data_IF_631334753421
#
_entry.id   IF_631334753421
#
_cell.length_a   1.000
_cell.length_b   1.000
_cell.length_c   1.000
_cell.angle_alpha   90.00
_cell.angle_beta   90.00
_cell.angle_gamma   90.00
#
_symmetry.space_group_name_H-M   'P 1'
#
loop_
_entity.id
_entity.type
_entity.pdbx_description
1 polymer ?
#
# COMPACT_ATOMS: atom_id res chain seq x y z
N UNK A 1 4.47 8.00 -6.58
CA UNK A 1 5.44 7.46 -5.99
C UNK A 1 4.97 6.40 -4.65
N UNK A 2 5.44 5.71 -4.32
CA UNK A 2 4.55 4.77 -2.97
C UNK A 2 6.10 4.23 -2.22
N UNK A 3 6.35 5.33 -0.89
CA UNK A 3 7.11 4.80 0.36
C UNK A 3 6.75 3.96 1.09
N UNK A 4 7.30 2.75 1.85
CA UNK A 4 7.36 1.94 2.83
C UNK A 4 7.77 2.49 3.45
N UNK A 5 7.62 2.40 5.02
CA UNK A 5 8.59 2.87 6.10
C UNK A 5 8.36 1.97 7.12
N UNK A 6 8.96 1.16 7.89
CA UNK A 6 8.55 0.51 9.25
C UNK A 6 10.22 1.25 10.05
N UNK A 7 10.19 0.22 11.23
CA UNK A 7 11.95 0.45 12.16
C UNK A 7 12.58 0.12 12.03
N UNK A 8 12.67 -0.92 10.47
CA UNK A 8 13.95 -1.59 10.28
C UNK A 8 14.28 -0.83 8.72
N UNK A 9 13.22 -0.60 7.62
CA UNK A 9 13.72 -0.68 6.29
C UNK A 9 12.39 1.26 5.78
N UNK A 10 13.40 1.44 4.65
CA UNK A 10 12.28 2.27 4.30
C UNK A 10 12.48 1.70 2.58
N UNK A 11 11.36 1.65 1.79
CA UNK A 11 11.05 1.04 0.36
C UNK A 11 10.28 1.93 -0.67
N UNK A 12 10.96 2.59 -1.52
CA UNK A 12 10.40 3.65 -2.36
C UNK A 12 10.01 2.37 -3.88
N UNK A 13 9.04 2.16 -4.01
CA UNK A 13 8.18 1.70 -4.74
C UNK A 13 7.50 2.58 -6.15
N UNK A 14 8.57 2.51 -7.17
CA UNK A 14 8.49 3.55 -8.63
C UNK A 14 7.95 2.52 -10.14
N UNK A 15 8.20 1.55 -10.19
CA UNK A 15 7.98 0.36 -11.25
C UNK A 15 6.72 -0.10 -11.12
N UNK A 16 6.07 -0.39 -11.82
CA UNK A 16 4.05 -1.59 -12.22
C UNK A 16 4.50 -2.92 -11.96
N UNK A 17 5.95 -3.15 -11.66
CA UNK A 17 6.22 -4.56 -11.18
C UNK A 17 5.91 -4.24 -9.65
N UNK A 18 6.23 -3.21 -9.00
CA UNK A 18 6.08 -3.26 -7.51
C UNK A 18 4.58 -2.72 -7.06
N UNK A 19 3.59 -1.87 -7.69
CA UNK A 19 2.41 -1.68 -7.14
C UNK A 19 1.71 -1.51 -8.61
N UNK A 20 0.53 -1.76 -8.31
CA UNK A 20 -0.82 -1.28 -9.75
C UNK A 20 -2.08 -0.44 -9.03
N UNK A 21 -2.34 0.14 -10.03
CA UNK A 21 -3.06 1.42 -9.39
C UNK A 21 -4.23 1.43 -10.60
N UNK A 22 -5.49 1.14 -10.36
CA UNK A 22 -7.16 0.54 -11.21
C UNK A 22 -7.88 1.23 -10.76
N UNK A 23 -8.61 2.38 -11.51
CA UNK A 23 -9.94 3.07 -11.36
C UNK A 23 -10.61 2.13 -11.59
N UNK A 24 -11.68 1.60 -10.06
CA UNK A 24 -12.31 0.72 -9.93
C UNK A 24 -14.15 1.50 -9.64
N UNK A 25 -14.17 2.85 -9.96
CA UNK A 25 -15.36 3.97 -10.20
C UNK A 25 -16.16 3.82 -11.29
N UNK A 26 -17.30 3.61 -11.86
CA UNK A 26 -17.74 3.66 -12.94
C UNK A 26 -17.97 5.23 -13.47
N UNK A 27 -17.49 6.42 -13.11
CA UNK A 27 -18.12 7.71 -13.05
C UNK A 27 -16.56 8.58 -13.45
N UNK A 28 -15.97 7.60 -14.17
CA UNK A 28 -14.49 7.83 -14.38
C UNK A 28 -14.45 7.70 -15.91
N UNK A 29 -13.59 8.82 -16.36
CA UNK A 29 -13.18 8.54 -17.91
C UNK A 29 -12.26 7.68 -17.68
N UNK A 30 -11.29 7.09 -18.81
CA UNK A 30 -10.88 5.64 -19.41
C UNK A 30 -9.23 6.34 -19.05
N UNK A 31 -8.86 7.61 -18.25
CA UNK A 31 -7.42 7.91 -18.17
C UNK A 31 -7.43 7.22 -16.65
N UNK A 32 -5.97 7.77 -16.41
CA UNK A 32 -5.46 7.31 -15.21
C UNK A 32 -5.10 8.51 -14.36
N UNK A 33 -6.09 9.73 -14.05
CA UNK A 33 -5.64 10.66 -13.34
C UNK A 33 -6.89 10.51 -12.15
N UNK A 34 -6.93 11.11 -10.98
CA UNK A 34 -7.75 10.58 -10.02
C UNK A 34 -8.39 12.07 -10.15
N UNK A 35 -9.85 12.02 -9.74
CA UNK A 35 -10.52 13.26 -10.38
C UNK A 35 -11.10 12.90 -8.65
N UNK A 36 -12.19 14.58 -8.62
CA UNK A 36 -13.08 14.50 -7.65
C UNK A 36 -14.56 13.52 -8.08
N UNK A 37 -15.03 12.60 -6.81
CA UNK A 37 -15.48 11.67 -6.96
C UNK A 37 -15.18 10.05 -7.14
N UNK A 38 -14.72 10.21 -7.77
CA UNK A 38 -13.18 8.93 -8.04
C UNK A 38 -12.65 8.06 -7.58
N UNK A 39 -12.18 6.62 -7.80
CA UNK A 39 -12.27 5.69 -6.13
C UNK A 39 -10.78 4.88 -7.22
N UNK A 40 -9.89 4.86 -7.05
CA UNK A 40 -8.72 4.04 -7.61
C UNK A 40 -8.34 2.62 -6.45
N UNK A 41 -8.03 1.64 -6.64
CA UNK A 41 -7.46 0.74 -6.38
C UNK A 41 -6.03 0.87 -6.66
N UNK A 42 -5.37 0.78 -5.00
CA UNK A 42 -4.01 0.97 -4.98
C UNK A 42 -3.41 -0.68 -4.39
N UNK A 43 -2.72 -1.78 -5.19
CA UNK A 43 -2.29 -2.86 -5.00
C UNK A 43 -0.66 -2.67 -4.69
N UNK A 44 -0.12 -3.31 -3.31
CA UNK A 44 1.54 -3.35 -3.32
C UNK A 44 1.56 -4.71 -3.69
N UNK A 45 1.96 -5.04 -5.05
CA UNK A 45 2.72 -6.73 -5.52
C UNK A 45 3.89 -6.84 -4.53
N UNK A 46 4.13 -8.42 -4.70
CA UNK A 46 4.73 -8.98 -4.28
C UNK A 46 5.57 -8.51 -3.00
N UNK A 47 5.12 -7.52 -1.71
CA UNK A 47 5.39 -6.84 -1.02
C UNK A 47 6.42 -7.94 -0.05
N UNK A 48 6.39 -9.30 -0.15
CA UNK A 48 7.16 -10.63 0.28
C UNK A 48 8.44 -9.92 0.76
N UNK A 49 8.89 -9.92 -1.21
CA UNK A 49 9.78 -9.90 -1.98
C UNK A 49 10.66 -8.65 -1.71
N UNK A 50 9.81 -7.58 -1.63
CA UNK A 50 10.37 -6.12 -1.56
C UNK A 50 10.85 -5.82 -0.39
N UNK A 51 10.56 -6.43 0.71
CA UNK A 51 10.61 -5.81 2.25
C UNK A 51 11.87 -6.91 2.86
N UNK A 52 13.21 -6.61 3.31
CA UNK A 52 13.63 -7.21 4.13
C UNK A 52 13.92 -6.37 5.54
N UNK A 53 14.12 -7.10 6.23
CA UNK A 53 12.96 -8.24 6.71
C UNK A 53 11.58 -7.79 5.90
N UNK A 54 10.61 -8.97 6.13
CA UNK A 54 9.27 -9.20 5.73
C UNK A 54 8.50 -8.22 7.19
N UNK A 55 7.52 -7.76 6.70
CA UNK A 55 6.63 -6.72 7.69
C UNK A 55 6.22 -8.08 8.61
N UNK A 56 6.24 -8.25 9.97
CA UNK A 56 5.89 -9.47 10.89
C UNK A 56 5.00 -8.86 11.92
N UNK A 57 4.43 -9.70 12.93
CA UNK A 57 3.43 -9.12 13.55
C UNK A 57 3.99 -7.57 14.47
N UNK A 58 2.91 -7.12 15.08
CA UNK A 58 2.77 -6.42 16.29
C UNK A 58 4.10 -5.25 15.67
N UNK A 59 3.37 -4.84 14.10
CA UNK A 59 5.04 -3.99 13.63
C UNK A 59 4.15 -2.69 13.44
N UNK A 60 4.90 -1.59 13.58
CA UNK A 60 4.35 -0.16 13.29
C UNK A 60 4.70 -0.31 11.59
N UNK A 61 4.51 0.35 11.08
CA UNK A 61 4.51 0.91 9.70
C UNK A 61 3.91 1.41 8.71
N UNK A 62 4.39 2.36 8.09
CA UNK A 62 3.43 3.74 7.14
C UNK A 62 3.34 3.24 5.77
N UNK A 63 2.44 3.89 5.02
CA UNK A 63 2.49 3.94 3.67
C UNK A 63 2.30 5.44 3.12
N UNK A 64 2.93 6.01 2.63
CA UNK A 64 2.82 7.31 1.80
C UNK A 64 2.52 7.20 0.59
N UNK A 65 1.71 7.47 -0.14
CA UNK A 65 1.49 7.82 -1.42
C UNK A 65 1.96 8.99 -1.75
N UNK A 66 2.51 9.39 -2.53
CA UNK A 66 3.34 10.89 -3.17
C UNK A 66 3.09 10.67 -4.47
N UNK A 67 2.12 11.70 -4.77
CA UNK A 67 2.13 12.32 -6.01
C UNK A 67 3.16 13.23 -6.65
N UNK A 68 2.94 13.56 -7.70
CA UNK A 68 4.13 14.45 -8.79
C UNK A 68 3.67 15.91 -7.98
N UNK A 69 2.49 16.63 -7.79
CA UNK A 69 2.71 17.36 -7.14
C UNK A 69 1.29 17.46 -6.09
N UNK A 70 1.10 18.35 -5.04
CA UNK A 70 -0.04 18.26 -3.63
C UNK A 70 0.56 17.76 -2.43
N UNK A 71 -0.57 17.39 -1.99
CA UNK A 71 -0.06 16.85 -0.57
C UNK A 71 0.20 14.88 -0.78
N UNK A 72 0.91 14.76 0.60
CA UNK A 72 0.79 13.14 0.31
C UNK A 72 -0.02 12.41 1.33
N UNK A 73 -0.63 11.75 1.06
CA UNK A 73 -1.67 10.91 1.61
C UNK A 73 -0.65 9.97 2.54
N UNK A 74 -0.71 10.14 3.90
CA UNK A 74 0.06 8.91 4.91
C UNK A 74 -0.58 8.36 5.60
N UNK A 75 -0.50 6.76 5.35
CA UNK A 75 -1.38 5.53 5.78
C UNK A 75 -0.44 5.10 7.28
N UNK A 76 -0.61 5.45 8.41
CA UNK A 76 -0.05 4.74 9.59
C UNK A 76 -0.76 3.43 10.05
N UNK A 77 -0.35 1.90 10.32
CA UNK A 77 -0.63 1.44 10.84
C UNK A 77 0.19 0.50 11.73
N UNK A 78 -0.33 -0.77 12.39
CA UNK A 78 0.64 -1.95 13.26
C UNK A 78 -0.34 -3.22 12.75
N UNK A 79 0.37 -3.68 12.11
CA UNK A 79 0.04 -5.39 12.52
C UNK A 79 -0.37 -5.51 13.59
N UNK A 80 -1.40 -6.80 13.91
CA UNK A 80 -1.63 -7.73 14.57
C UNK A 80 -0.73 -8.12 15.28
N UNK A 81 -1.06 -8.50 16.86
CA UNK A 81 0.36 -9.02 17.56
C UNK A 81 0.20 -10.44 17.17
N UNK A 82 -0.69 -11.26 16.88
CA UNK A 82 -0.43 -12.87 15.99
C UNK A 82 -1.43 -12.33 14.82
N UNK A 83 -0.70 -13.73 14.21
CA UNK A 83 -1.77 -13.97 12.74
C UNK A 83 -2.25 -15.47 12.77
N UNK A 84 -2.97 -15.73 13.04
CA UNK A 84 -3.44 -17.43 13.35
C UNK A 84 -3.29 -18.00 12.35
N UNK A 85 -2.95 -19.03 11.86
CA UNK A 85 -2.77 -19.87 10.82
C UNK A 85 -3.91 -20.38 10.16
N UNK A 86 -5.19 -20.47 11.13
CA UNK A 86 -6.69 -20.99 10.71
C UNK A 86 -7.50 -20.62 11.90
N UNK A 87 -8.67 -19.76 11.43
CA UNK A 87 -9.54 -19.33 11.88
C UNK A 87 -10.52 -20.53 12.30
N UNK A 88 -10.21 -21.39 12.99
CA UNK A 88 -11.02 -22.32 13.48
C UNK A 88 -11.23 -22.52 14.50
N UNK A 89 -12.94 -22.66 14.77
CA UNK A 89 -13.75 -22.41 15.96
C UNK A 89 -14.07 -23.77 16.12
N UNK A 90 -13.16 -24.99 16.63
CA UNK A 90 -13.07 -26.26 16.78
C UNK A 90 -12.99 -26.04 18.29
#
# INVERSE_FOLDING_TARGET
IIKYSDKDQTVNMTADTQFSSTNIASFGDSDSLLETGEIFEIVLLTLTTQLDPDLGTNQEFSIEVIPPRGAVLYIGRRTAVSLEKSNNLD
#
